data_IF_158478742725
#
_entry.id   IF_158478742725
#
_cell.length_a   1.000
_cell.length_b   1.000
_cell.length_c   1.000
_cell.angle_alpha   90.00
_cell.angle_beta   90.00
_cell.angle_gamma   90.00
#
_symmetry.space_group_name_H-M   'P 1'
#
loop_
_entity.id
_entity.type
_entity.pdbx_description
1 polymer ?
#
# COMPACT_ATOMS: atom_id res chain seq x y z
N UNK A 1 -0.27 15.92 -4.46
CA UNK A 1 -0.53 14.40 -3.26
C UNK A 1 1.24 13.80 -3.24
N UNK A 2 1.51 13.54 -2.63
CA UNK A 2 2.60 12.55 -2.50
C UNK A 2 2.43 11.12 -2.85
N UNK A 3 3.13 10.56 -3.64
CA UNK A 3 2.85 9.20 -3.36
C UNK A 3 4.45 8.15 -3.63
N UNK A 4 4.34 7.06 -2.82
CA UNK A 4 5.64 6.66 -2.81
C UNK A 4 4.78 4.84 -3.07
N UNK A 5 6.37 4.37 -3.94
CA UNK A 5 5.80 3.03 -4.89
C UNK A 5 6.56 1.93 -4.08
N UNK A 6 6.24 1.03 -3.55
CA UNK A 6 7.06 -0.39 -2.50
C UNK A 6 6.97 -1.73 -3.12
N UNK A 7 7.79 -2.16 -4.34
CA UNK A 7 7.78 -3.15 -4.61
C UNK A 7 8.02 -4.24 -4.02
N UNK A 8 7.35 -6.07 -4.53
CA UNK A 8 7.97 -6.97 -3.63
C UNK A 8 9.63 -7.12 -4.19
N UNK A 9 10.25 -7.94 -4.05
CA UNK A 9 11.34 -8.57 -4.36
C UNK A 9 10.59 -9.50 -5.60
N UNK A 10 11.46 -9.97 -6.44
CA UNK A 10 10.99 -10.64 -7.63
C UNK A 10 11.08 -11.88 -7.80
N UNK A 11 11.28 -12.26 -6.33
CA UNK A 11 11.48 -13.94 -6.57
C UNK A 11 9.79 -14.32 -6.06
N UNK A 12 8.98 -13.34 -5.50
CA UNK A 12 7.19 -13.30 -5.07
C UNK A 12 6.85 -13.36 -6.47
N UNK A 13 6.33 -14.41 -7.06
CA UNK A 13 5.40 -14.62 -7.91
C UNK A 13 3.98 -14.05 -8.10
N UNK A 14 3.17 -14.50 -7.15
CA UNK A 14 1.66 -14.04 -6.87
C UNK A 14 1.63 -12.80 -6.05
N UNK A 15 1.71 -11.41 -6.72
CA UNK A 15 2.01 -10.38 -6.47
C UNK A 15 0.62 -9.51 -6.82
N UNK A 16 0.02 -8.22 -6.08
CA UNK A 16 -1.06 -7.88 -6.31
C UNK A 16 -0.58 -6.79 -6.08
N UNK A 17 -1.35 -5.44 -6.52
CA UNK A 17 -0.88 -4.28 -6.54
C UNK A 17 -1.84 -4.09 -5.92
N UNK A 18 -1.34 -3.03 -4.41
CA UNK A 18 -2.67 -2.41 -3.60
C UNK A 18 -2.19 -0.74 -3.19
N UNK A 19 -3.13 -0.20 -2.36
CA UNK A 19 -3.06 1.68 -2.40
C UNK A 19 -3.59 1.41 -1.05
N UNK A 20 -2.71 2.55 0.21
CA UNK A 20 -3.41 2.83 0.82
C UNK A 20 -3.03 4.28 1.24
N UNK A 21 -3.98 4.99 1.66
CA UNK A 21 -4.04 6.53 1.90
C UNK A 21 -4.23 7.16 3.22
N UNK A 22 -2.76 7.20 3.76
CA UNK A 22 -3.12 8.15 5.16
C UNK A 22 -3.82 9.58 5.25
N UNK A 23 -5.07 9.16 5.77
CA UNK A 23 -5.94 10.02 5.57
C UNK A 23 -5.81 10.86 7.18
N UNK A 24 -5.03 10.78 7.82
CA UNK A 24 -4.64 11.10 9.34
C UNK A 24 -4.00 12.61 9.38
N UNK A 25 -4.03 13.33 10.01
CA UNK A 25 -3.03 14.54 10.60
C UNK A 25 -1.33 13.94 11.22
N UNK A 26 -1.27 12.37 10.85
CA UNK A 26 -0.54 12.22 11.92
C UNK A 26 0.42 10.82 10.91
N UNK A 27 1.50 11.31 11.38
CA UNK A 27 2.63 9.97 10.94
C UNK A 27 2.38 8.85 10.76
N UNK A 28 2.16 8.27 9.90
CA UNK A 28 2.28 6.37 10.30
C UNK A 28 2.85 5.28 9.51
N UNK A 29 2.98 4.74 9.99
CA UNK A 29 4.52 3.28 9.84
C UNK A 29 3.42 2.02 9.24
N UNK A 30 3.29 1.83 7.58
CA UNK A 30 2.77 0.28 7.53
C UNK A 30 3.68 -0.42 7.42
N UNK A 31 3.04 -1.68 7.79
CA UNK A 31 4.06 -2.77 8.06
C UNK A 31 3.65 -4.00 7.71
N UNK A 32 4.40 -5.00 7.02
CA UNK A 32 3.66 -6.55 6.87
C UNK A 32 4.87 -7.28 7.51
N UNK A 33 4.10 -8.19 8.96
CA UNK A 33 4.70 -8.85 9.15
C UNK A 33 4.80 -10.49 9.12
N UNK A 34 3.41 -10.45 8.74
CA UNK A 34 2.96 -11.94 9.01
C UNK A 34 3.34 -13.05 7.47
N UNK A 35 4.02 -12.34 7.14
CA UNK A 35 5.01 -13.46 5.52
C UNK A 35 6.44 -13.61 5.60
N UNK A 36 6.74 -14.53 5.71
CA UNK A 36 8.04 -14.89 6.46
C UNK A 36 8.88 -14.12 5.03
N UNK A 37 9.87 -13.71 6.06
CA UNK A 37 11.08 -13.42 4.97
C UNK A 37 10.85 -12.28 3.74
N UNK A 38 9.81 -11.58 4.11
CA UNK A 38 9.02 -10.19 3.70
C UNK A 38 8.91 -9.19 4.65
N UNK A 39 9.79 -8.35 4.58
CA UNK A 39 10.66 -7.70 5.41
C UNK A 39 9.56 -6.23 4.85
N UNK A 40 8.07 -5.72 5.25
CA UNK A 40 7.73 -4.48 4.23
C UNK A 40 7.79 -3.08 6.02
N UNK A 41 8.34 -1.98 5.44
CA UNK A 41 7.68 -1.05 6.80
C UNK A 41 7.93 0.43 5.73
N UNK A 42 7.50 0.81 5.61
CA UNK A 42 7.48 2.45 4.81
C UNK A 42 6.45 3.24 6.00
N UNK A 43 7.40 4.39 6.00
CA UNK A 43 6.70 5.60 6.84
C UNK A 43 5.80 6.35 5.68
N UNK A 44 4.47 6.99 5.79
CA UNK A 44 3.35 7.59 5.39
C UNK A 44 3.11 8.86 6.26
N UNK A 45 3.06 9.83 5.41
CA UNK A 45 3.29 10.65 5.94
C UNK A 45 2.18 11.51 5.60
N UNK A 46 1.25 11.94 6.36
CA UNK A 46 -0.05 12.64 6.18
C UNK A 46 -0.56 13.13 4.77
N UNK A 47 -2.02 12.74 4.35
CA UNK A 47 -2.50 12.64 3.29
C UNK A 47 -1.52 11.89 2.07
N UNK A 48 -0.66 11.12 2.43
CA UNK A 48 0.08 10.36 1.31
C UNK A 48 -0.38 9.50 0.84
N UNK A 49 -0.35 8.77 -0.04
CA UNK A 49 -0.51 7.29 -0.53
C UNK A 49 0.10 6.55 -1.25
N UNK A 50 0.28 5.67 -0.07
CA UNK A 50 1.28 4.19 -0.21
C UNK A 50 0.72 3.44 -1.23
N UNK A 51 1.26 3.30 -2.25
CA UNK A 51 1.45 2.09 -3.60
C UNK A 51 1.85 1.08 -3.86
N UNK A 52 2.08 -0.07 -3.16
CA UNK A 52 2.87 -1.25 -2.98
C UNK A 52 2.39 -2.91 -3.49
N UNK A 53 3.61 -3.46 -3.39
CA UNK A 53 3.02 -4.47 -4.24
C UNK A 53 2.86 -5.69 -2.72
N UNK A 54 2.12 -6.51 -2.40
CA UNK A 54 1.51 -7.58 -1.68
C UNK A 54 1.24 -8.86 -2.34
N UNK A 55 1.33 -10.09 -1.34
CA UNK A 55 0.81 -11.10 -1.47
C UNK A 55 -0.75 -11.36 -1.12
N UNK A 56 -1.54 -12.11 -1.35
CA UNK A 56 -2.69 -12.27 -1.13
C UNK A 56 -2.99 -12.12 0.37
N UNK A 57 -2.13 -13.12 0.63
CA UNK A 57 -2.82 -13.18 2.37
C UNK A 57 -2.18 -12.32 3.25
N UNK A 58 -1.47 -11.14 2.49
CA UNK A 58 -0.57 -10.14 3.62
C UNK A 58 -1.48 -9.24 4.28
N UNK A 59 -1.10 -8.89 5.76
CA UNK A 59 -2.13 -8.09 6.80
C UNK A 59 -1.15 -6.98 6.35
N UNK A 60 -1.82 -5.57 6.34
CA UNK A 60 -1.15 -4.30 6.40
C UNK A 60 -1.56 -4.30 7.33
N UNK A 61 0.02 -3.34 8.46
CA UNK A 61 -0.58 -2.92 9.87
C UNK A 61 -0.29 -1.56 10.08
N UNK A 62 -0.88 -0.74 10.41
CA UNK A 62 -0.64 0.90 10.34
C UNK A 62 -0.59 1.12 11.85
N UNK A 63 0.37 1.75 12.38
CA UNK A 63 0.74 2.21 13.51
C UNK A 63 1.51 3.84 13.35
N UNK A 64 1.03 3.96 14.37
CA UNK A 64 1.10 5.67 14.10
C UNK A 64 2.32 6.26 15.71
N UNK A 65 3.04 6.92 15.73
CA UNK A 65 3.94 7.10 16.70
C UNK A 65 3.48 8.07 17.86
N UNK A 66 3.67 7.55 19.00
CA UNK A 66 3.33 7.85 20.04
C UNK A 66 4.40 8.41 21.21
N UNK A 67 4.53 8.41 22.21
CA UNK A 67 6.01 9.52 22.90
C UNK A 67 6.39 8.32 23.46
N UNK A 68 5.91 6.95 23.77
CA UNK A 68 6.85 5.64 24.03
C UNK A 68 7.25 4.83 23.10
N UNK A 69 7.26 5.37 21.46
CA UNK A 69 7.37 4.38 20.43
C UNK A 69 6.36 4.47 19.14
N UNK A 70 5.65 2.97 18.80
CA UNK A 70 4.48 3.27 17.69
C UNK A 70 3.22 2.40 18.91
N UNK A 71 2.13 2.39 18.34
CA UNK A 71 0.93 1.52 18.24
C UNK A 71 0.04 1.19 17.45
N UNK A 72 -0.39 0.43 17.44
CA UNK A 72 -0.81 -0.72 15.85
C UNK A 72 -2.23 0.43 16.17
N UNK A 73 -2.56 1.37 15.26
CA UNK A 73 -4.08 1.33 15.14
C UNK A 73 -4.47 0.73 14.34
N UNK A 74 -4.07 0.06 13.18
CA UNK A 74 -5.39 -0.85 12.50
C UNK A 74 -4.32 -1.91 11.67
N UNK A 75 -5.35 -3.00 11.11
CA UNK A 75 -4.67 -4.13 10.34
C UNK A 75 -5.49 -4.34 9.63
N UNK A 76 -4.97 -4.13 8.33
CA UNK A 76 -5.99 -4.60 7.28
C UNK A 76 -5.67 -5.52 5.96
N UNK A 77 -6.22 -6.37 5.99
CA UNK A 77 -5.92 -7.61 4.99
C UNK A 77 -5.15 -7.09 3.42
N UNK A 78 -4.87 -6.97 2.87
CA UNK A 78 -3.90 -6.32 1.85
C UNK A 78 -4.96 -7.02 0.72
N UNK A 79 -5.42 -8.01 0.30
CA UNK A 79 -6.44 -7.95 -0.37
C UNK A 79 -7.62 -7.00 -0.76
N UNK A 80 -7.89 -6.61 0.91
CA UNK A 80 -9.12 -5.28 0.28
C UNK A 80 -8.61 -4.02 -0.16
N UNK A 81 -6.93 -4.01 0.01
CA UNK A 81 -6.42 -2.67 -0.62
C UNK A 81 -6.33 -2.98 -2.41
N UNK A 82 -6.74 -4.14 -2.96
CA UNK A 82 -6.30 -4.11 -4.34
C UNK A 82 -6.24 -2.83 -5.05
N UNK A 83 -5.58 -2.97 -5.80
CA UNK A 83 -6.04 -1.61 -6.84
C UNK A 83 -6.73 -2.44 -8.24
N UNK A 84 -8.04 -2.00 -8.23
CA UNK A 84 -9.13 -2.72 -9.60
C UNK A 84 -8.56 -2.01 -11.11
N UNK A 85 -8.13 -3.29 -11.20
CA UNK A 85 -7.99 -2.34 -12.65
C UNK A 85 -9.05 -3.17 -14.23
N UNK A 86 -9.44 -2.23 -14.57
CA UNK A 86 -10.68 -2.56 -15.53
C UNK A 86 -10.28 -3.15 -17.03
N UNK A 87 -10.34 -3.65 -17.36
CA UNK A 87 -9.96 -4.39 -18.74
C UNK A 87 -10.51 -3.49 -20.06
N UNK A 88 -11.37 -2.79 -19.64
CA UNK A 88 -11.70 -1.46 -20.88
C UNK A 88 -10.77 -0.42 -20.60
N UNK A 89 -10.36 -0.08 -19.34
CA UNK A 89 -9.56 1.15 -19.31
C UNK A 89 -7.79 0.86 -20.01
N UNK A 90 -7.49 -0.40 -19.87
CA UNK A 90 -6.49 -0.79 -20.69
C UNK A 90 -6.59 -0.70 -22.51
N UNK A 91 -7.91 -0.68 -22.77
CA UNK A 91 -8.01 -1.22 -24.20
C UNK A 91 -7.84 0.64 -24.71
N UNK A 92 -7.76 1.77 -23.86
CA UNK A 92 -7.40 2.69 -24.21
C UNK A 92 -5.99 3.28 -24.58
N UNK A 93 -5.00 2.16 -24.14
CA UNK A 93 -4.22 2.30 -24.02
C UNK A 93 -3.20 3.37 -23.06
N UNK A 94 -3.90 3.43 -22.37
CA UNK A 94 -3.52 4.31 -21.45
C UNK A 94 -3.54 3.65 -19.96
N UNK A 95 -2.31 2.59 -20.31
CA UNK A 95 -2.57 1.87 -18.36
C UNK A 95 -1.89 3.23 -17.86
N UNK A 96 -1.79 3.88 -18.05
CA UNK A 96 -1.04 4.64 -17.42
C UNK A 96 -2.20 5.90 -16.78
N UNK A 97 -3.32 5.64 -17.38
CA UNK A 97 -4.18 6.48 -17.26
C UNK A 97 -4.79 5.78 -16.06
N UNK A 98 -5.15 4.52 -15.93
CA UNK A 98 -5.16 3.93 -14.43
C UNK A 98 -4.86 4.71 -13.22
N UNK A 99 -3.60 5.11 -13.18
CA UNK A 99 -3.18 5.36 -11.83
C UNK A 99 -3.24 6.97 -12.30
N UNK A 100 -3.29 7.65 -12.94
CA UNK A 100 -3.43 8.96 -13.17
C UNK A 100 -5.23 9.27 -12.52
N UNK A 101 -5.67 8.21 -12.96
CA UNK A 101 -7.29 8.76 -12.75
C UNK A 101 -7.42 8.69 -11.02
N UNK A 102 -6.80 7.74 -10.28
CA UNK A 102 -6.91 7.91 -8.72
C UNK A 102 -6.70 8.81 -8.34
N UNK A 103 -5.90 9.51 -9.08
CA UNK A 103 -5.14 10.66 -8.33
C UNK A 103 -6.02 11.69 -8.28
N UNK A 104 -7.13 10.93 -8.53
CA UNK A 104 -8.06 12.26 -7.87
C UNK A 104 -7.84 11.42 -6.81
#
# INVERSE_FOLDING_TARGET
MNQTFAPLPAEYTERMLCAYVNGTQKLQIARIRNIPHCKFEQIIFPKQRLLFEALPNAWLEIDWFTETGTTLSDRICCNYLRVQQRQDEFTTSHAALVFRSENG
#
